data_IF_169856861838
#
_entry.id   IF_169856861838
#
_cell.length_a   1.000
_cell.length_b   1.000
_cell.length_c   1.000
_cell.angle_alpha   90.00
_cell.angle_beta   90.00
_cell.angle_gamma   90.00
#
_symmetry.space_group_name_H-M   'P 1'
#
loop_
_entity.id
_entity.type
_entity.pdbx_description
1 polymer ?
#
# COMPACT_ATOMS: atom_id res chain seq x y z
N UNK A 1 51.11 -71.59 10.84
CA UNK A 1 51.05 -70.30 10.70
C UNK A 1 49.86 -69.42 9.73
N UNK A 2 48.87 -69.04 10.00
CA UNK A 2 47.84 -68.41 9.09
C UNK A 2 47.82 -67.22 9.38
N UNK A 3 48.11 -65.91 8.77
CA UNK A 3 47.60 -64.69 9.34
C UNK A 3 46.61 -64.64 8.67
N UNK A 4 45.64 -63.72 9.15
CA UNK A 4 44.14 -63.20 8.57
C UNK A 4 44.79 -61.50 8.71
N UNK A 5 44.93 -61.31 7.50
CA UNK A 5 44.85 -59.55 8.03
C UNK A 5 43.87 -58.59 7.50
N UNK A 6 42.76 -58.16 8.75
CA UNK A 6 41.70 -57.46 9.21
C UNK A 6 42.03 -56.34 8.10
N UNK A 7 41.29 -56.04 6.77
CA UNK A 7 41.84 -54.49 6.64
C UNK A 7 40.79 -53.89 7.49
N UNK A 8 41.30 -52.53 7.99
CA UNK A 8 40.03 -51.22 8.88
C UNK A 8 39.24 -50.43 7.25
N UNK A 9 38.06 -49.92 8.15
CA UNK A 9 37.26 -49.51 7.17
C UNK A 9 37.46 -48.05 7.00
N UNK A 10 37.59 -47.39 6.06
CA UNK A 10 38.08 -46.13 5.86
C UNK A 10 36.86 -45.14 6.48
N UNK A 11 37.67 -44.09 7.23
CA UNK A 11 37.45 -43.27 7.76
C UNK A 11 36.76 -42.13 7.15
N UNK A 12 35.24 -42.04 7.42
CA UNK A 12 34.25 -40.77 6.77
C UNK A 12 34.73 -39.39 7.16
N UNK A 13 35.95 -39.29 6.63
CA UNK A 13 36.37 -37.52 7.12
C UNK A 13 35.96 -36.81 5.90
N UNK A 14 34.83 -36.65 5.26
CA UNK A 14 34.51 -35.90 4.37
C UNK A 14 33.46 -35.06 4.78
N UNK A 15 32.63 -35.18 6.01
CA UNK A 15 31.57 -33.80 6.19
C UNK A 15 31.75 -32.57 7.46
N UNK A 16 32.88 -32.68 8.07
CA UNK A 16 33.27 -31.69 9.08
C UNK A 16 34.00 -30.32 8.28
N UNK A 17 34.27 -30.31 7.41
CA UNK A 17 34.77 -28.85 6.46
C UNK A 17 34.25 -28.56 5.68
N UNK A 18 32.77 -28.99 5.22
CA UNK A 18 31.85 -28.15 4.65
C UNK A 18 30.86 -27.21 5.24
N UNK A 19 30.34 -27.99 6.61
CA UNK A 19 29.52 -27.00 7.78
C UNK A 19 30.82 -25.82 8.03
N UNK A 20 31.59 -25.86 8.37
CA UNK A 20 32.78 -24.51 9.22
C UNK A 20 32.23 -23.56 7.84
N UNK A 21 33.08 -23.97 5.94
CA UNK A 21 32.59 -22.98 5.21
C UNK A 21 31.42 -22.74 5.13
N UNK A 22 30.35 -22.92 5.01
CA UNK A 22 29.23 -22.76 4.48
C UNK A 22 28.68 -21.68 6.05
N UNK A 23 29.39 -22.19 7.25
CA UNK A 23 29.02 -20.68 8.04
C UNK A 23 29.36 -19.53 7.79
N UNK A 24 30.94 -19.80 7.70
CA UNK A 24 31.29 -18.64 7.31
C UNK A 24 31.17 -17.36 6.78
N UNK A 25 30.76 -18.46 5.17
CA UNK A 25 29.95 -17.32 4.49
C UNK A 25 28.84 -16.60 4.36
N UNK A 26 28.05 -17.82 5.43
CA UNK A 26 26.82 -17.22 5.64
C UNK A 26 27.14 -15.92 7.41
N UNK A 27 27.83 -15.79 7.53
CA UNK A 27 28.69 -15.12 8.50
C UNK A 27 28.54 -13.89 7.54
N UNK A 28 29.51 -13.98 6.69
CA UNK A 28 30.08 -12.82 6.24
C UNK A 28 28.91 -11.78 5.31
N UNK A 29 28.12 -12.91 4.58
CA UNK A 29 26.92 -12.50 3.84
C UNK A 29 25.86 -11.72 5.16
N UNK A 30 25.62 -12.26 6.23
CA UNK A 30 24.94 -11.48 7.21
C UNK A 30 25.54 -10.10 7.56
N UNK A 31 26.91 -10.37 7.40
CA UNK A 31 27.62 -8.89 8.09
C UNK A 31 27.27 -8.09 6.87
N UNK A 32 27.83 -8.24 5.73
CA UNK A 32 27.67 -7.03 4.45
C UNK A 32 26.05 -6.84 4.34
N UNK A 33 25.47 -7.99 4.66
CA UNK A 33 23.95 -7.19 4.56
C UNK A 33 23.41 -6.51 5.79
N UNK A 34 23.93 -7.07 7.06
CA UNK A 34 23.57 -5.68 8.35
C UNK A 34 24.79 -4.36 8.05
N UNK A 35 26.12 -3.96 7.74
CA UNK A 35 26.51 -3.31 7.26
C UNK A 35 25.67 -2.41 6.03
N UNK A 36 25.14 -2.87 4.70
CA UNK A 36 24.90 -2.31 4.16
C UNK A 36 23.03 -1.33 4.75
N UNK A 37 22.80 -2.50 5.08
CA UNK A 37 21.56 -2.20 6.38
C UNK A 37 21.45 -0.81 6.74
N UNK A 38 22.71 -0.73 8.08
CA UNK A 38 23.15 0.45 8.99
C UNK A 38 23.08 1.34 7.87
N UNK A 39 24.03 1.63 6.99
CA UNK A 39 24.50 2.87 6.08
C UNK A 39 22.93 3.12 5.32
N UNK A 40 21.96 2.24 4.61
CA UNK A 40 20.79 2.65 4.60
C UNK A 40 19.85 3.22 5.01
N UNK A 41 19.57 2.34 6.36
CA UNK A 41 18.87 3.26 7.61
C UNK A 41 19.46 4.43 7.86
N UNK A 42 20.76 4.84 8.43
CA UNK A 42 21.32 5.85 8.35
C UNK A 42 20.85 7.26 7.57
N UNK A 43 20.92 6.27 6.39
CA UNK A 43 20.28 7.84 5.06
C UNK A 43 18.86 7.88 5.12
N UNK A 44 18.23 6.73 5.11
CA UNK A 44 16.62 6.66 5.11
C UNK A 44 16.31 7.30 6.30
N UNK A 45 17.03 7.48 7.68
CA UNK A 45 16.30 8.11 8.78
C UNK A 45 16.36 9.88 8.50
N UNK A 46 17.43 10.14 7.59
CA UNK A 46 17.71 11.51 7.78
C UNK A 46 16.85 11.71 6.74
N UNK A 47 16.86 11.39 5.42
CA UNK A 47 15.83 11.99 4.33
C UNK A 47 14.14 12.11 4.89
N UNK A 48 13.77 10.63 5.65
CA UNK A 48 12.33 10.40 6.05
C UNK A 48 12.19 11.47 7.31
N UNK A 49 13.23 12.32 8.38
CA UNK A 49 12.94 13.17 9.44
C UNK A 49 12.82 14.47 8.88
N UNK A 50 13.29 15.07 7.93
CA UNK A 50 13.19 16.14 6.84
C UNK A 50 11.90 16.00 6.24
N UNK A 51 11.66 14.85 5.80
CA UNK A 51 10.27 15.02 4.82
C UNK A 51 9.03 14.73 5.99
N UNK A 52 9.26 13.93 7.41
CA UNK A 52 8.12 14.01 8.05
C UNK A 52 8.02 15.34 8.75
N UNK A 53 9.48 16.35 8.52
CA UNK A 53 9.12 17.75 9.24
C UNK A 53 8.08 18.74 8.36
N UNK A 54 8.58 18.54 6.93
CA UNK A 54 7.56 19.86 5.78
C UNK A 54 6.36 18.94 5.67
N UNK A 55 6.09 17.37 5.67
CA UNK A 55 4.89 17.22 6.24
C UNK A 55 4.13 17.76 7.23
N UNK A 56 4.17 17.72 8.38
CA UNK A 56 4.01 18.49 9.65
C UNK A 56 3.48 19.73 9.41
N UNK A 57 4.17 20.41 9.38
CA UNK A 57 4.12 21.73 8.35
C UNK A 57 2.95 22.29 8.04
N UNK A 58 2.86 21.06 6.73
CA UNK A 58 2.01 21.17 5.27
C UNK A 58 0.61 20.57 6.14
N UNK A 59 0.87 19.80 7.17
CA UNK A 59 -0.98 18.97 7.35
C UNK A 59 -1.06 19.85 8.71
N UNK A 60 -0.77 20.80 9.26
CA UNK A 60 -1.02 21.66 10.77
C UNK A 60 -1.96 22.48 10.12
N UNK A 61 -2.04 23.25 8.61
CA UNK A 61 -2.81 24.40 7.89
C UNK A 61 -4.00 23.59 7.09
N UNK A 62 -4.47 22.07 7.06
CA UNK A 62 -5.50 21.40 6.33
C UNK A 62 -6.09 20.21 7.41
N UNK A 63 -5.43 20.26 8.96
CA UNK A 63 -5.87 18.92 10.03
C UNK A 63 -7.21 18.77 9.93
N UNK A 64 -8.51 20.60 10.28
CA UNK A 64 -9.44 20.17 10.76
C UNK A 64 -10.17 20.03 9.34
N UNK A 65 -9.87 20.22 8.01
CA UNK A 65 -10.47 19.37 7.23
C UNK A 65 -10.37 18.36 6.57
N UNK A 66 -9.28 18.03 6.86
CA UNK A 66 -9.01 16.65 6.35
C UNK A 66 -9.72 15.61 7.53
N UNK A 67 -9.76 16.68 9.27
CA UNK A 67 -10.99 15.62 9.95
C UNK A 67 -12.05 15.52 9.75
N UNK A 68 -12.67 16.10 9.18
CA UNK A 68 -14.12 16.16 9.23
C UNK A 68 -14.14 15.31 7.82
N UNK A 69 -13.73 15.48 6.86
CA UNK A 69 -13.77 14.52 5.65
C UNK A 69 -13.52 13.03 5.50
N UNK A 70 -12.27 12.86 6.48
CA UNK A 70 -12.60 11.33 7.24
C UNK A 70 -13.45 11.01 8.27
N UNK A 71 -13.81 11.64 9.06
CA UNK A 71 -14.98 11.01 9.84
C UNK A 71 -15.93 10.82 9.42
N UNK A 72 -16.78 11.88 8.64
CA UNK A 72 -18.04 11.94 7.19
C UNK A 72 -18.19 10.27 6.86
N UNK A 73 -16.50 9.95 5.97
CA UNK A 73 -16.62 9.35 4.88
C UNK A 73 -16.62 7.80 5.82
N UNK A 74 -15.68 7.99 7.23
CA UNK A 74 -15.69 6.44 8.21
C UNK A 74 -17.39 6.40 8.67
N UNK A 75 -18.07 7.50 9.06
CA UNK A 75 -19.07 7.07 9.81
C UNK A 75 -20.20 6.12 8.43
N UNK A 76 -20.16 6.81 7.38
CA UNK A 76 -21.02 6.15 5.84
C UNK A 76 -20.18 4.88 5.56
N UNK A 77 -19.11 4.66 5.99
CA UNK A 77 -18.59 2.85 5.77
C UNK A 77 -18.84 2.10 7.07
N UNK A 78 -18.81 2.53 8.47
CA UNK A 78 -19.40 1.81 9.19
C UNK A 78 -21.13 1.42 8.66
N UNK A 79 -22.00 2.50 8.40
CA UNK A 79 -23.25 2.11 8.24
C UNK A 79 -23.93 1.32 7.35
N UNK A 80 -22.63 1.44 6.50
CA UNK A 80 -22.73 0.38 5.26
C UNK A 80 -21.92 -0.95 5.02
N UNK A 81 -21.23 -1.19 6.68
CA UNK A 81 -21.01 -2.54 7.15
C UNK A 81 -21.61 -2.92 7.69
N UNK A 82 -22.46 -2.52 8.80
CA UNK A 82 -24.01 -2.82 10.19
C UNK A 82 -24.42 -3.47 8.95
N UNK A 83 -25.39 -2.26 8.01
CA UNK A 83 -26.30 -2.70 6.90
C UNK A 83 -25.97 -3.93 5.89
N UNK A 84 -24.42 -3.92 5.94
CA UNK A 84 -24.40 -5.53 5.16
C UNK A 84 -24.39 -6.81 6.27
N UNK A 85 -23.96 -6.28 7.49
CA UNK A 85 -24.09 -6.94 8.46
C UNK A 85 -24.78 -7.80 8.71
N UNK A 86 -26.40 -7.34 8.82
CA UNK A 86 -28.10 -7.11 8.98
C UNK A 86 -28.74 -8.30 8.16
N UNK A 87 -27.97 -8.21 6.55
CA UNK A 87 -28.78 -8.75 5.58
C UNK A 87 -28.32 -10.30 6.33
N UNK A 88 -26.99 -10.54 7.04
CA UNK A 88 -26.77 -12.12 7.08
C UNK A 88 -27.69 -12.48 8.18
N UNK A 89 -28.20 -11.76 8.88
CA UNK A 89 -29.04 -11.74 10.16
C UNK A 89 -28.58 -11.65 10.99
N UNK A 90 -29.15 -11.54 12.24
CA UNK A 90 -28.57 -10.83 13.06
C UNK A 90 -27.99 -11.44 14.32
N UNK A 91 -28.40 -12.62 14.33
CA UNK A 91 -27.00 -13.96 14.98
C UNK A 91 -26.24 -14.76 14.15
N UNK A 92 -26.00 -14.17 13.15
CA UNK A 92 -24.93 -14.52 12.69
C UNK A 92 -23.30 -14.23 12.61
N UNK A 93 -22.34 -15.08 12.85
CA UNK A 93 -21.05 -14.45 12.90
C UNK A 93 -20.41 -13.86 12.18
N UNK A 94 -21.12 -13.31 11.19
CA UNK A 94 -20.53 -12.25 9.71
C UNK A 94 -21.28 -10.79 10.47
N UNK A 95 -22.27 -11.09 11.05
CA UNK A 95 -23.17 -10.02 12.11
C UNK A 95 -22.30 -9.32 13.03
N UNK A 96 -21.81 -10.38 13.80
CA UNK A 96 -21.38 -10.17 14.60
C UNK A 96 -19.80 -9.65 14.37
N UNK A 97 -19.43 -9.90 13.29
CA UNK A 97 -17.87 -9.56 12.83
C UNK A 97 -17.92 -8.18 12.35
N UNK A 98 -19.03 -7.87 11.56
CA UNK A 98 -19.22 -6.91 11.20
C UNK A 98 -19.61 -5.45 12.17
N UNK A 99 -19.99 -5.78 13.26
CA UNK A 99 -20.63 -5.38 14.27
C UNK A 99 -19.06 -4.82 15.15
N UNK A 100 -18.44 -5.89 14.87
CA UNK A 100 -16.88 -5.80 15.98
C UNK A 100 -16.74 -4.91 14.85
N UNK A 101 -15.98 -4.79 13.99
CA UNK A 101 -15.44 -3.92 12.69
C UNK A 101 -16.22 -2.41 12.70
N UNK A 102 -17.63 -2.41 12.51
CA UNK A 102 -18.10 -1.14 13.09
C UNK A 102 -18.03 -0.43 14.30
N UNK A 103 -17.88 -1.39 15.26
CA UNK A 103 -17.76 -0.33 16.42
C UNK A 103 -16.27 -0.18 17.09
N UNK A 104 -15.03 -0.80 16.70
CA UNK A 104 -14.13 0.08 16.53
C UNK A 104 -13.47 0.75 15.64
N UNK A 105 -14.18 1.25 14.13
CA UNK A 105 -14.22 1.95 13.55
C UNK A 105 -14.90 3.13 13.72
N UNK A 106 -15.81 3.48 14.18
CA UNK A 106 -16.48 4.44 15.36
C UNK A 106 -15.83 5.02 16.63
N UNK A 107 -15.23 3.97 16.93
CA UNK A 107 -14.50 4.88 18.11
C UNK A 107 -13.25 5.06 17.61
N UNK A 108 -12.14 5.00 16.35
CA UNK A 108 -11.34 5.52 15.82
C UNK A 108 -11.93 7.05 14.95
N UNK A 109 -13.03 6.85 14.16
CA UNK A 109 -13.55 8.27 14.35
C UNK A 109 -13.44 9.49 15.09
N UNK A 110 -14.21 9.02 15.94
CA UNK A 110 -14.02 9.55 17.79
C UNK A 110 -12.44 9.74 18.35
N UNK A 111 -12.13 9.38 18.07
CA UNK A 111 -10.49 9.86 18.65
C UNK A 111 -10.07 10.35 17.03
N UNK A 112 -10.25 10.65 16.58
CA UNK A 112 -9.68 11.66 15.09
C UNK A 112 -10.26 12.80 15.66
N UNK A 113 -11.92 13.09 15.81
CA UNK A 113 -12.43 14.19 16.13
C UNK A 113 -12.43 14.64 17.49
N UNK A 114 -11.50 14.59 18.49
CA UNK A 114 -11.41 14.73 19.59
C UNK A 114 -9.80 15.73 19.86
N UNK A 115 -9.25 15.51 18.66
CA UNK A 115 -7.87 16.68 18.28
C UNK A 115 -7.13 16.18 19.53
N UNK A 116 -6.40 14.95 19.60
CA UNK A 116 -5.25 14.55 20.19
C UNK A 116 -4.32 13.84 19.47
N UNK A 117 -4.15 14.47 18.25
CA UNK A 117 -2.83 13.79 17.45
C UNK A 117 -1.59 14.05 17.85
N UNK A 118 -1.11 14.96 19.22
CA UNK A 118 -0.07 14.64 20.04
C UNK A 118 0.07 13.23 20.87
N UNK A 119 -0.79 12.87 21.53
CA UNK A 119 -0.97 11.51 22.14
C UNK A 119 -0.92 10.78 21.48
N UNK A 120 -1.61 10.89 20.37
CA UNK A 120 -1.96 9.28 18.86
C UNK A 120 -0.89 9.38 18.31
N UNK A 121 0.27 10.39 18.24
CA UNK A 121 1.89 10.04 17.76
C UNK A 121 2.52 9.42 17.92
N UNK A 122 2.45 9.66 19.97
CA UNK A 122 3.37 9.50 20.80
C UNK A 122 3.04 7.57 21.15
N UNK A 123 1.75 7.44 21.25
CA UNK A 123 1.20 5.89 21.42
C UNK A 123 1.76 4.86 20.08
N UNK A 124 1.73 5.91 19.02
CA UNK A 124 2.14 5.09 17.34
C UNK A 124 3.07 4.97 17.42
N UNK A 125 4.42 5.85 18.02
CA UNK A 125 5.64 5.59 17.75
C UNK A 125 5.83 4.32 18.74
N UNK A 126 5.26 4.54 20.15
CA UNK A 126 5.60 2.95 20.57
C UNK A 126 4.63 1.95 20.44
N UNK A 127 3.94 1.95 19.79
CA UNK A 127 3.52 0.98 18.63
C UNK A 127 4.48 0.01 18.01
N UNK A 128 4.89 1.59 16.79
CA UNK A 128 5.63 0.98 15.83
C UNK A 128 7.26 0.18 16.70
N UNK A 129 7.81 0.72 17.29
CA UNK A 129 9.20 0.29 18.33
C UNK A 129 8.59 -0.90 18.83
N UNK A 130 7.54 -1.32 19.42
CA UNK A 130 7.16 -2.96 19.51
C UNK A 130 7.17 -3.62 18.69
N UNK A 131 6.56 -3.24 17.80
CA UNK A 131 5.93 -4.05 16.56
C UNK A 131 6.65 -3.80 14.89
N UNK A 132 8.09 -3.97 14.92
CA UNK A 132 8.60 -3.30 13.44
C UNK A 132 8.32 -4.03 12.50
N UNK A 133 7.73 -5.64 12.15
CA UNK A 133 7.15 -6.07 11.42
C UNK A 133 5.86 -5.59 10.79
N UNK A 134 5.07 -5.21 11.74
CA UNK A 134 3.71 -4.40 11.40
C UNK A 134 4.00 -3.50 10.30
N UNK A 135 4.66 -2.29 11.01
CA UNK A 135 5.09 -1.14 10.60
C UNK A 135 5.43 -1.45 9.24
N UNK A 136 6.57 -2.39 8.54
CA UNK A 136 7.35 -2.38 7.99
C UNK A 136 6.17 -2.96 6.53
N UNK A 137 5.79 -3.66 6.93
CA UNK A 137 4.28 -4.19 6.28
C UNK A 137 3.58 -2.99 5.55
N UNK A 138 3.09 -2.65 6.87
CA UNK A 138 1.51 -1.51 6.37
C UNK A 138 2.48 -0.23 5.68
N UNK A 139 3.83 -0.01 5.54
CA UNK A 139 4.64 1.24 4.97
C UNK A 139 4.97 0.11 3.56
N UNK A 140 5.17 -0.82 3.43
CA UNK A 140 4.85 -1.33 2.06
C UNK A 140 4.18 -1.69 1.18
N UNK A 141 2.75 -1.86 1.66
CA UNK A 141 1.20 -1.74 1.14
C UNK A 141 0.90 -0.41 1.05
N UNK A 142 1.35 0.66 2.05
CA UNK A 142 1.00 2.02 2.05
C UNK A 142 1.72 2.46 0.42
N UNK A 143 3.18 2.79 1.16
CA UNK A 143 3.85 3.06 -0.96
C UNK A 143 3.43 1.88 -1.97
N UNK A 144 3.10 0.96 -2.02
CA UNK A 144 2.37 0.26 -3.48
C UNK A 144 1.56 0.69 -3.48
N UNK A 145 0.44 1.18 -2.99
CA UNK A 145 -1.19 1.56 -2.91
C UNK A 145 -0.61 3.06 -3.56
N UNK A 146 0.36 3.71 -3.12
CA UNK A 146 0.32 5.33 -3.82
C UNK A 146 1.01 5.42 -5.03
N UNK A 147 1.87 4.20 -5.32
CA UNK A 147 2.41 3.74 -6.17
C UNK A 147 1.42 3.27 -7.48
N UNK A 148 0.89 2.85 -7.10
CA UNK A 148 -0.44 2.14 -7.99
C UNK A 148 -1.49 3.32 -8.01
N UNK A 149 -1.75 4.43 -7.36
CA UNK A 149 -2.55 5.15 -7.66
C UNK A 149 -1.92 6.64 -8.26
N UNK A 150 -0.40 6.75 -8.52
CA UNK A 150 -0.09 7.36 -9.59
C UNK A 150 0.09 6.76 -10.94
N UNK A 151 0.63 5.63 -10.98
CA UNK A 151 0.66 4.76 -12.32
C UNK A 151 -0.65 5.17 -12.72
N UNK A 152 -2.24 4.91 -12.14
CA UNK A 152 -3.36 5.19 -12.61
C UNK A 152 -3.43 6.02 -13.43
N UNK A 153 -3.22 7.36 -12.66
CA UNK A 153 -3.19 8.73 -13.10
C UNK A 153 -2.27 8.90 -13.82
N UNK A 154 -1.39 8.12 -14.39
CA UNK A 154 -0.71 8.68 -16.09
C UNK A 154 -1.57 7.64 -16.55
N UNK A 155 -2.23 6.68 -16.80
CA UNK A 155 -3.38 6.06 -17.87
C UNK A 155 -4.66 7.12 -18.21
N UNK A 156 -4.74 8.23 -17.31
CA UNK A 156 -5.74 8.59 -17.66
C UNK A 156 -5.86 9.95 -18.62
N UNK A 157 -4.10 10.28 -18.93
CA UNK A 157 -3.47 10.99 -20.06
C UNK A 157 -3.52 10.69 -21.33
N UNK A 158 -4.57 9.60 -21.86
CA UNK A 158 -3.70 9.21 -22.84
C UNK A 158 -5.29 8.82 -23.58
N UNK A 159 -6.39 9.61 -23.45
CA UNK A 159 -7.35 9.21 -24.23
C UNK A 159 -7.83 10.58 -24.38
N UNK A 160 -6.89 11.50 -25.66
CA UNK A 160 -8.07 12.48 -26.57
C UNK A 160 -6.99 12.78 -27.28
N UNK A 161 -6.25 11.72 -28.32
CA UNK A 161 -6.25 11.46 -29.64
C UNK A 161 -7.63 11.69 -30.32
N UNK A 162 -7.91 13.13 -30.53
CA UNK A 162 -8.40 13.72 -31.43
C UNK A 162 -7.70 12.93 -32.88
N UNK A 163 -8.32 11.69 -33.48
CA UNK A 163 -7.95 11.40 -34.79
C UNK A 163 -8.73 12.64 -35.83
N UNK A 164 -8.00 12.58 -36.62
CA UNK A 164 -8.07 13.95 -37.91
C UNK A 164 -8.14 12.83 -38.98
N UNK A 165 -9.26 13.04 -39.71
CA UNK A 165 -9.56 12.69 -40.67
C UNK A 165 -9.21 13.10 -42.20
N UNK A 166 -7.66 12.81 -42.55
CA UNK A 166 -7.66 13.44 -43.86
C UNK A 166 -8.54 13.35 -45.13
N UNK A 167 -8.79 14.39 -46.24
CA UNK A 167 -8.77 14.82 -47.43
C UNK A 167 -10.32 14.14 -47.56
N UNK A 168 -10.62 15.30 -48.43
CA UNK A 168 -11.04 15.56 -49.32
C UNK A 168 -12.55 15.80 -50.02
N UNK A 169 -12.74 16.74 -50.99
CA UNK A 169 -13.98 16.69 -51.93
C UNK A 169 -15.11 17.16 -51.28
N UNK A 170 -16.06 17.84 -51.92
CA UNK A 170 -16.33 18.79 -53.35
C UNK A 170 -17.38 19.79 -52.62
N UNK A 171 -17.02 21.19 -53.20
CA UNK A 171 -17.92 21.93 -53.04
C UNK A 171 -18.62 22.25 -54.27
N UNK A 172 -20.00 22.24 -53.88
CA UNK A 172 -21.19 21.84 -55.24
C UNK A 172 -22.16 23.11 -55.13
N UNK A 173 -22.41 24.18 -55.15
CA UNK A 173 -23.52 25.17 -55.29
C UNK A 173 -24.52 24.40 -56.16
N UNK A 174 -25.43 24.25 -55.47
CA UNK A 174 -27.05 23.16 -55.79
C UNK A 174 -28.05 24.63 -55.54
N UNK A 175 -27.56 25.25 -56.69
CA UNK A 175 -29.12 26.13 -57.57
C UNK A 175 -30.04 25.00 -57.41
N UNK A 176 -30.92 25.46 -57.20
CA UNK A 176 -32.29 24.66 -57.31
C UNK A 176 -33.88 25.46 -57.26
N UNK A 177 -34.01 27.00 -57.57
CA UNK A 177 -35.44 26.80 -57.84
C UNK A 177 -36.30 25.25 -58.25
N UNK A 178 -37.61 25.00 -57.45
CA UNK A 178 -38.66 25.23 -58.08
C UNK A 178 -39.72 24.51 -56.94
N UNK A 179 -40.43 25.73 -57.30
CA UNK A 179 -42.27 25.55 -57.30
C UNK A 179 -42.91 24.36 -56.75
N UNK A 180 -43.63 24.47 -55.88
CA UNK A 180 -45.25 24.46 -55.68
C UNK A 180 -45.55 24.72 -54.47
N UNK A 181 -47.04 25.30 -54.62
CA UNK A 181 -47.61 26.00 -53.94
C UNK A 181 -48.37 25.08 -52.94
N UNK A 182 -49.20 25.95 -51.21
CA UNK A 182 -49.74 25.28 -50.77
C UNK A 182 -51.06 26.48 -50.49
N UNK A 183 -52.17 26.13 -51.25
CA UNK A 183 -53.72 26.62 -51.15
C UNK A 183 -54.14 26.62 -49.73
N UNK A 184 -53.93 27.80 -48.85
CA UNK A 184 -55.49 28.05 -48.09
C UNK A 184 -56.36 29.62 -48.75
#
# INVERSE_FOLDING_TARGET
>A
MSVNKTTPPPSSTGQQHSDATASEMASDAKSAATSKASDLKSKAKSEASKLADQARSAADERVEDAKDYATDNIERTVEQIRDAGRQFGDDSYQAQAADYLASNLSQAADMIRRQDLGSLADDLTSFARRNPAVVLGGAALLGFAAARMLKASERSTADVRFESPTAGVSNTPYDRQIDRGYRS
#
